data_IF_040745304890
#
_entry.id   IF_040745304890
#
_cell.length_a   1.000
_cell.length_b   1.000
_cell.length_c   1.000
_cell.angle_alpha   90.00
_cell.angle_beta   90.00
_cell.angle_gamma   90.00
#
_symmetry.space_group_name_H-M   'P 1'
#
loop_
_entity.id
_entity.type
_entity.pdbx_description
1 polymer ?
#
# COMPACT_ATOMS: atom_id res chain seq x y z
N UNK A 1 -8.19 5.70 -18.79
CA UNK A 1 -8.70 4.51 -18.28
C UNK A 1 -8.76 5.18 -16.67
N UNK A 2 -10.40 4.83 -16.40
CA UNK A 2 -11.00 5.35 -14.96
C UNK A 2 -11.12 3.63 -14.12
N UNK A 3 -9.62 2.94 -13.77
CA UNK A 3 -9.38 2.17 -12.89
C UNK A 3 -9.49 2.21 -11.52
N UNK A 4 -9.97 1.91 -10.45
CA UNK A 4 -9.35 2.22 -8.96
C UNK A 4 -8.24 1.07 -8.90
N UNK A 5 -7.34 1.86 -8.02
CA UNK A 5 -5.86 1.24 -7.60
C UNK A 5 -6.04 1.08 -5.89
N UNK A 6 -5.05 0.17 -4.99
CA UNK A 6 -5.04 0.54 -4.15
C UNK A 6 -3.82 0.77 -3.68
N UNK A 7 -3.26 1.23 -2.51
CA UNK A 7 -1.70 1.50 -2.10
C UNK A 7 -1.83 0.77 -0.58
N UNK A 8 -0.78 0.19 -0.12
CA UNK A 8 -0.76 -0.65 1.26
C UNK A 8 0.61 -0.51 1.99
N UNK A 9 0.80 0.70 2.87
CA UNK A 9 2.14 1.30 3.33
C UNK A 9 1.71 0.37 4.53
N UNK A 10 3.06 -0.48 5.23
CA UNK A 10 3.31 -1.51 6.35
C UNK A 10 4.70 -1.57 6.78
N UNK A 11 4.86 -1.74 8.14
CA UNK A 11 6.53 -1.62 8.79
C UNK A 11 6.57 -2.50 9.76
N UNK A 12 6.99 -2.27 10.73
CA UNK A 12 6.77 -3.33 12.49
C UNK A 12 4.79 -3.92 12.51
N UNK A 13 5.07 -5.10 12.56
CA UNK A 13 4.31 -5.97 11.95
C UNK A 13 3.31 -6.32 11.43
N UNK A 14 4.44 -5.43 10.22
CA UNK A 14 3.59 -5.59 8.67
C UNK A 14 3.29 -7.20 7.96
N UNK A 15 4.13 -7.63 8.08
CA UNK A 15 4.20 -8.93 7.64
C UNK A 15 2.85 -9.99 8.04
N UNK A 16 2.51 -9.51 9.40
CA UNK A 16 1.94 -10.03 9.89
C UNK A 16 0.18 -9.68 9.80
N UNK A 17 -0.05 -8.69 9.57
CA UNK A 17 -1.01 -8.15 8.66
C UNK A 17 -1.16 -8.11 7.42
N UNK A 18 0.30 -7.76 6.78
CA UNK A 18 -0.43 -8.23 5.46
C UNK A 18 -0.64 -9.68 5.16
N UNK A 19 -0.12 -10.78 5.81
CA UNK A 19 -0.73 -12.27 6.30
C UNK A 19 -2.16 -12.87 6.22
N UNK A 20 -2.73 -11.37 6.53
CA UNK A 20 -3.99 -12.01 7.03
C UNK A 20 -5.00 -11.01 5.77
N UNK A 21 -4.49 -9.33 5.84
CA UNK A 21 -5.35 -8.85 4.64
C UNK A 21 -5.32 -9.18 2.53
N UNK A 22 -4.13 -10.03 2.37
CA UNK A 22 -3.47 -10.26 1.27
C UNK A 22 -4.02 -11.51 0.94
N UNK A 23 -4.16 -12.51 1.50
CA UNK A 23 -4.58 -13.76 1.40
C UNK A 23 -6.57 -13.83 1.89
N UNK A 24 -7.28 -12.60 1.91
CA UNK A 24 -8.69 -12.43 2.12
C UNK A 24 -8.89 -11.98 1.09
N UNK A 25 -8.31 -11.19 0.07
CA UNK A 25 -8.86 -10.54 -0.83
C UNK A 25 -9.32 -11.91 -1.99
N UNK A 26 -10.65 -11.92 -2.82
CA UNK A 26 -10.87 -12.92 -3.79
C UNK A 26 -10.18 -13.10 -5.04
N UNK A 27 -10.40 -14.07 -5.49
CA UNK A 27 -10.05 -14.85 -6.82
C UNK A 27 -10.22 -13.91 -8.07
N UNK A 28 -11.34 -13.04 -7.92
CA UNK A 28 -11.61 -12.52 -8.64
C UNK A 28 -11.46 -10.78 -8.20
N UNK A 29 -10.69 -10.47 -7.46
CA UNK A 29 -10.62 -9.04 -7.55
C UNK A 29 -9.78 -8.55 -8.89
N UNK A 30 -10.69 -7.66 -8.77
CA UNK A 30 -10.21 -6.79 -10.23
C UNK A 30 -9.44 -5.46 -10.09
N UNK A 31 -9.03 -5.09 -9.01
CA UNK A 31 -8.32 -3.98 -8.64
C UNK A 31 -7.17 -4.20 -8.04
N UNK A 32 -5.83 -3.47 -9.22
CA UNK A 32 -4.36 -3.61 -8.63
C UNK A 32 -4.16 -3.03 -7.12
N UNK A 33 -3.30 -3.58 -6.44
CA UNK A 33 -2.99 -3.29 -5.42
C UNK A 33 -0.99 -3.12 -5.20
N UNK A 34 -0.64 -2.14 -4.80
CA UNK A 34 0.59 -1.97 -4.88
C UNK A 34 1.02 -1.56 -3.40
N UNK A 35 1.96 -2.21 -2.68
CA UNK A 35 2.51 -2.34 -1.49
C UNK A 35 4.12 -2.29 -1.34
N UNK A 36 3.79 -1.33 -0.19
CA UNK A 36 5.12 -0.85 0.57
C UNK A 36 5.39 -1.29 1.82
N UNK A 37 6.20 -2.25 2.26
CA UNK A 37 6.71 -3.06 3.51
C UNK A 37 7.97 -2.81 3.88
N UNK A 38 8.16 -2.17 4.92
CA UNK A 38 9.57 -1.84 5.34
C UNK A 38 9.90 -3.12 6.08
N UNK A 39 10.87 -3.84 5.75
CA UNK A 39 11.75 -5.18 6.37
C UNK A 39 12.82 -4.63 6.15
N UNK A 40 13.70 -4.99 7.54
CA UNK A 40 15.27 -5.53 7.51
C UNK A 40 15.36 -6.13 6.03
N UNK A 41 16.52 -5.97 5.79
CA UNK A 41 17.17 -6.13 4.56
C UNK A 41 17.59 -7.72 4.49
N UNK A 42 17.15 -8.80 4.38
CA UNK A 42 17.07 -10.28 4.27
C UNK A 42 16.60 -10.70 2.85
N UNK A 43 17.26 -11.06 1.88
CA UNK A 43 17.21 -12.20 1.16
C UNK A 43 15.84 -11.77 -0.25
N UNK A 44 16.46 -10.88 -0.80
CA UNK A 44 15.70 -10.68 -1.95
C UNK A 44 14.15 -11.78 -2.29
N UNK A 45 13.08 -11.31 -2.56
CA UNK A 45 11.75 -12.29 -3.04
C UNK A 45 11.20 -12.69 -2.36
N UNK A 46 11.62 -12.64 -0.57
CA UNK A 46 10.69 -13.47 0.50
C UNK A 46 9.63 -13.20 0.67
N UNK A 47 9.36 -12.01 0.73
CA UNK A 47 7.78 -11.59 0.50
C UNK A 47 6.59 -12.08 -0.36
N UNK A 48 7.78 -12.00 -1.92
CA UNK A 48 7.19 -12.09 -2.98
C UNK A 48 6.48 -13.46 -2.97
N UNK A 49 7.76 -14.59 -2.49
CA UNK A 49 7.43 -16.27 -2.04
C UNK A 49 6.16 -16.48 -1.30
N UNK A 50 6.19 -15.70 0.03
CA UNK A 50 5.57 -15.97 0.92
C UNK A 50 4.28 -15.64 0.59
N UNK A 51 3.86 -14.38 -0.17
CA UNK A 51 2.30 -14.43 -0.41
C UNK A 51 2.06 -14.53 -1.94
N UNK A 52 2.92 -14.81 -2.90
CA UNK A 52 2.62 -15.79 -3.90
C UNK A 52 2.27 -17.23 -3.51
N UNK A 53 2.09 -18.08 -2.26
CA UNK A 53 1.61 -19.28 -1.92
C UNK A 53 0.39 -19.43 -1.04
N UNK A 54 -0.25 -17.90 -0.54
CA UNK A 54 -1.11 -17.61 0.26
C UNK A 54 -2.13 -16.89 -0.34
N UNK A 55 -1.96 -16.57 -1.60
CA UNK A 55 -3.26 -15.46 -2.14
C UNK A 55 -3.29 -16.09 -3.22
N UNK A 56 -5.03 -16.03 -3.78
CA UNK A 56 -5.12 -16.17 -4.93
C UNK A 56 -5.19 -15.19 -5.86
N UNK A 57 -4.38 -14.11 -6.03
CA UNK A 57 -4.35 -13.64 -6.85
C UNK A 57 -2.79 -13.41 -7.12
N UNK A 58 -2.51 -12.48 -7.85
CA UNK A 58 -1.08 -13.25 -8.69
C UNK A 58 -0.37 -11.80 -8.10
N UNK A 59 1.26 -12.64 -6.98
CA UNK A 59 1.91 -11.16 -6.38
C UNK A 59 3.53 -11.50 -6.71
N UNK A 60 3.45 -10.12 -7.01
CA UNK A 60 5.01 -10.21 -7.76
C UNK A 60 5.78 -8.71 -7.29
N UNK A 61 7.06 -9.19 -7.77
CA UNK A 61 8.09 -7.31 -7.49
C UNK A 61 7.15 -6.61 -8.68
N UNK A 62 6.99 -5.64 -8.48
CA UNK A 62 6.90 -4.44 -9.76
C UNK A 62 8.32 -4.21 -10.46
N UNK A 63 7.79 -4.36 -11.99
CA UNK A 63 8.56 -4.06 -13.19
C UNK A 63 8.36 -2.56 -13.41
N UNK A 64 9.81 -2.00 -13.88
CA UNK A 64 9.32 -0.68 -14.46
C UNK A 64 9.06 -0.36 -15.46
N UNK A 65 7.70 0.51 -15.95
CA UNK A 65 7.75 0.60 -17.12
C UNK A 65 5.94 -0.62 -17.51
N UNK A 66 5.99 -1.59 -16.32
CA UNK A 66 4.97 -2.06 -16.95
C UNK A 66 3.10 -1.52 -16.22
N UNK A 67 2.40 -1.41 -16.72
CA UNK A 67 0.88 -1.50 -16.75
C UNK A 67 0.33 -2.45 -15.79
N UNK A 68 -0.50 -1.51 -14.58
CA UNK A 68 -0.74 -1.97 -13.50
C UNK A 68 -1.94 -2.64 -14.25
N UNK A 69 -2.12 -4.00 -13.79
CA UNK A 69 -2.90 -5.18 -14.15
C UNK A 69 -4.12 -5.62 -12.76
N UNK A 70 -5.85 -5.55 -12.92
CA UNK A 70 -6.46 -6.20 -11.90
C UNK A 70 -5.90 -7.35 -11.47
N UNK A 71 -6.45 -7.78 -10.49
CA UNK A 71 -6.27 -9.30 -9.54
C UNK A 71 -4.48 -9.58 -9.57
N UNK A 72 -3.35 -8.04 -9.47
CA UNK A 72 -2.15 -8.30 -9.03
C UNK A 72 -2.09 -7.62 -8.00
N UNK A 73 -1.20 -8.25 -7.12
CA UNK A 73 -0.67 -7.48 -5.94
C UNK A 73 1.55 -6.90 -6.44
N UNK A 74 1.63 -5.81 -6.42
CA UNK A 74 2.97 -5.60 -6.69
C UNK A 74 3.73 -5.06 -5.43
N UNK A 75 4.24 -6.13 -5.11
CA UNK A 75 5.50 -5.65 -4.26
C UNK A 75 6.62 -4.52 -4.55
N UNK A 76 6.98 -3.45 -4.04
CA UNK A 76 8.24 -2.50 -4.00
C UNK A 76 9.26 -3.44 -3.97
N UNK A 77 10.09 -3.07 -4.85
CA UNK A 77 11.54 -4.19 -4.99
C UNK A 77 12.42 -3.73 -4.24
N UNK A 78 13.41 -3.80 -3.47
CA UNK A 78 14.71 -3.44 -2.88
C UNK A 78 15.28 -2.23 -3.45
N UNK A 79 15.72 -1.13 -2.41
CA UNK A 79 16.40 -0.65 -3.31
C UNK A 79 16.06 0.79 -4.32
N UNK A 80 14.51 0.57 -4.45
CA UNK A 80 14.19 1.29 -5.38
C UNK A 80 12.73 1.92 -4.48
N UNK A 81 12.55 3.05 -4.87
CA UNK A 81 10.95 3.86 -4.68
C UNK A 81 9.89 3.08 -6.04
N UNK A 82 8.86 2.63 -5.63
CA UNK A 82 7.73 2.47 -6.22
C UNK A 82 7.10 3.25 -6.62
N UNK A 83 6.41 3.99 -7.75
CA UNK A 83 5.89 4.84 -8.21
C UNK A 83 4.84 4.28 -8.98
N UNK A 84 3.85 5.46 -9.47
CA UNK A 84 2.99 4.94 -10.47
C UNK A 84 3.02 6.34 -11.23
N UNK A 85 2.92 6.36 -12.71
CA UNK A 85 3.04 7.37 -13.36
C UNK A 85 1.57 7.71 -14.03
N UNK A 86 1.24 9.31 -14.51
CA UNK A 86 0.22 9.40 -14.84
C UNK A 86 -0.24 8.55 -15.99
N UNK A 87 -1.49 7.77 -16.42
CA UNK A 87 -1.87 6.78 -16.87
C UNK A 87 -1.36 5.38 -16.59
N UNK A 88 -1.30 5.09 -15.54
CA UNK A 88 -1.21 3.66 -14.31
C UNK A 88 0.03 3.14 -14.81
N UNK A 89 1.02 3.21 -15.08
CA UNK A 89 2.39 2.33 -15.49
C UNK A 89 3.18 2.88 -14.35
N UNK A 90 3.53 1.47 -13.59
CA UNK A 90 5.11 1.58 -12.81
C UNK A 90 6.12 2.66 -13.11
N UNK A 91 6.56 3.10 -12.17
CA UNK A 91 7.82 4.10 -12.40
C UNK A 91 9.35 3.30 -11.08
N UNK A 92 10.09 3.15 -11.36
CA UNK A 92 11.54 2.29 -9.99
C UNK A 92 12.42 3.81 -10.25
N UNK A 93 12.31 4.63 -8.90
CA UNK A 93 13.59 5.22 -8.77
C UNK A 93 14.50 4.97 -7.88
N UNK A 94 15.90 5.09 -8.00
CA UNK A 94 17.09 5.04 -7.20
C UNK A 94 17.31 5.87 -6.07
N UNK A 95 16.52 7.38 -6.25
CA UNK A 95 16.93 8.82 -6.10
C UNK A 95 16.84 8.07 -4.28
N UNK A 96 16.99 9.48 -3.74
CA UNK A 96 17.48 9.05 -2.16
C UNK A 96 16.72 8.53 -0.86
N UNK A 97 16.73 7.92 -0.26
CA UNK A 97 15.76 7.63 0.74
C UNK A 97 14.61 8.56 1.25
N UNK A 98 13.54 8.43 1.33
CA UNK A 98 12.54 9.68 1.94
C UNK A 98 12.24 9.16 3.59
N UNK A 99 12.38 9.43 4.35
CA UNK A 99 12.02 9.27 5.87
C UNK A 99 12.95 7.91 5.86
N UNK A 100 14.39 8.24 6.41
CA UNK A 100 15.26 6.90 6.04
C UNK A 100 15.05 5.84 5.30
N UNK A 101 14.05 5.66 4.41
CA UNK A 101 13.70 4.49 4.06
C UNK A 101 13.55 4.41 2.20
N UNK A 102 13.95 3.08 1.55
CA UNK A 102 13.77 2.70 0.12
C UNK A 102 13.40 1.51 0.49
N UNK A 103 12.31 1.40 -0.43
CA UNK A 103 10.95 1.69 -0.64
C UNK A 103 10.86 3.00 0.47
N UNK A 104 10.01 3.86 0.31
CA UNK A 104 9.00 4.69 0.95
C UNK A 104 7.52 4.73 0.30
N UNK A 105 6.95 4.74 1.56
CA UNK A 105 5.36 4.78 1.60
C UNK A 105 4.95 6.23 1.05
N UNK A 106 5.37 7.48 1.92
CA UNK A 106 5.14 8.47 1.04
C UNK A 106 5.17 8.32 -0.53
N UNK A 107 6.00 8.21 -1.33
CA UNK A 107 6.41 8.33 -2.18
C UNK A 107 5.57 7.16 -3.43
N UNK A 108 4.94 6.17 -2.76
CA UNK A 108 4.39 5.56 -3.99
C UNK A 108 2.68 6.15 -3.57
N UNK A 109 2.74 6.94 -2.52
CA UNK A 109 1.27 7.25 -2.17
C UNK A 109 0.70 8.60 -2.82
N UNK A 110 2.00 9.69 -2.76
CA UNK A 110 1.69 10.55 -3.47
C UNK A 110 1.72 10.79 -4.88
N UNK A 111 2.39 9.39 -5.74
CA UNK A 111 2.49 9.92 -6.93
C UNK A 111 1.48 9.14 -7.47
N UNK A 112 1.06 7.68 -6.39
CA UNK A 112 -0.19 7.23 -6.71
C UNK A 112 -1.69 8.42 -7.11
N UNK A 113 -1.81 8.88 -6.02
CA UNK A 113 -2.68 10.27 -5.80
C UNK A 113 -2.51 10.87 -7.10
N UNK A 114 -1.89 11.45 -7.49
CA UNK A 114 -1.45 12.16 -8.53
C UNK A 114 -1.72 11.70 -9.91
N UNK A 115 -1.85 9.90 -10.24
CA UNK A 115 -2.21 9.28 -10.94
C UNK A 115 -3.83 8.57 -11.10
N UNK A 116 -4.08 8.72 -10.18
CA UNK A 116 -5.95 8.27 -9.59
C UNK A 116 -6.54 8.93 -9.29
N UNK A 117 -6.18 9.89 -8.44
CA UNK A 117 -6.59 11.04 -7.69
C UNK A 117 -8.36 10.03 -7.13
N UNK A 118 -9.70 10.64 -7.00
CA UNK A 118 -10.51 10.27 -6.43
C UNK A 118 -10.16 8.41 -6.37
N UNK A 119 -9.82 8.17 -7.33
CA UNK A 119 -10.03 6.35 -7.81
C UNK A 119 -8.71 5.91 -7.16
N UNK A 120 -8.60 6.47 -5.97
CA UNK A 120 -7.38 5.74 -5.60
C UNK A 120 -7.88 5.58 -3.95
N UNK A 121 -7.55 4.18 -3.34
CA UNK A 121 -7.52 4.15 -2.06
C UNK A 121 -5.99 3.95 -0.87
N UNK A 122 -5.83 4.87 -0.06
CA UNK A 122 -4.54 4.21 0.49
C UNK A 122 -4.44 3.63 1.80
N UNK A 123 -3.78 2.79 2.01
CA UNK A 123 -3.83 1.68 3.68
C UNK A 123 -2.84 2.08 4.53
N UNK A 124 -2.81 2.81 5.50
CA UNK A 124 -1.96 3.04 6.56
C UNK A 124 -2.01 2.03 7.29
N UNK A 125 -1.34 1.12 7.40
CA UNK A 125 -1.35 0.05 8.88
C UNK A 125 -0.24 0.05 9.67
N UNK A 126 0.20 -0.82 10.56
CA UNK A 126 1.34 -0.62 11.79
C UNK A 126 2.72 -0.30 11.29
N UNK A 127 3.11 -0.31 12.16
CA UNK A 127 4.69 0.14 11.87
C UNK A 127 5.20 1.59 12.74
N UNK A 128 6.48 1.79 12.56
CA UNK A 128 7.26 2.23 13.98
C UNK A 128 7.72 3.62 13.48
N UNK A 129 7.39 4.11 12.32
CA UNK A 129 7.91 5.47 12.17
C UNK A 129 6.67 6.36 11.42
N UNK A 130 7.32 7.58 10.71
CA UNK A 130 5.66 8.60 10.38
C UNK A 130 5.48 8.31 8.58
N UNK A 131 6.35 6.96 8.15
CA UNK A 131 6.48 7.17 6.59
C UNK A 131 4.59 6.80 6.42
N UNK A 132 4.51 7.28 5.17
CA UNK A 132 3.02 7.36 4.40
C UNK A 132 1.79 8.26 5.17
N UNK A 133 2.38 9.10 6.22
CA UNK A 133 1.79 10.12 6.68
C UNK A 133 1.32 11.36 5.65
N UNK A 134 2.74 11.49 4.79
CA UNK A 134 2.00 12.71 3.99
C UNK A 134 1.21 12.21 2.81
N UNK A 135 1.90 10.97 2.38
CA UNK A 135 1.31 10.32 1.32
C UNK A 135 0.24 9.97 1.25
N UNK A 136 -0.48 9.60 2.48
CA UNK A 136 -1.80 9.43 2.97
C UNK A 136 -2.84 10.67 2.96
N UNK A 137 -2.38 11.93 3.44
CA UNK A 137 -3.09 13.08 3.20
C UNK A 137 -2.97 13.55 2.13
N UNK A 138 -1.75 13.03 0.85
CA UNK A 138 -2.19 13.53 -0.62
C UNK A 138 -2.94 12.65 -1.00
N UNK A 139 -3.39 11.90 -0.58
CA UNK A 139 -4.34 10.65 -1.40
C UNK A 139 -5.90 11.51 -0.71
N UNK A 140 -6.16 11.73 0.64
CA UNK A 140 -7.23 12.44 0.68
C UNK A 140 -7.43 13.70 -0.06
N UNK A 141 -6.23 14.23 -0.04
CA UNK A 141 -6.19 16.09 -0.31
C UNK A 141 -6.81 16.00 -1.94
N UNK A 142 -6.78 14.80 -2.56
CA UNK A 142 -6.88 13.85 -4.39
C UNK A 142 -8.33 14.05 -4.35
N UNK A 143 -9.23 14.08 -2.87
CA UNK A 143 -10.26 12.95 -3.11
C UNK A 143 -10.90 11.35 -2.85
N UNK A 144 -9.39 10.65 -2.57
CA UNK A 144 -9.18 9.03 -2.76
C UNK A 144 -9.30 8.61 -1.19
N UNK A 145 -9.79 7.36 -1.22
CA UNK A 145 -10.14 6.79 0.03
C UNK A 145 -8.91 6.85 1.28
N UNK A 146 -8.39 7.48 2.36
CA UNK A 146 -7.61 7.25 3.67
C UNK A 146 -8.15 6.38 4.37
N UNK A 147 -7.20 5.26 4.46
CA UNK A 147 -7.75 3.93 5.23
C UNK A 147 -6.68 4.06 6.75
N UNK A 148 -6.67 3.97 7.81
CA UNK A 148 -5.43 3.43 8.52
C UNK A 148 -6.20 2.77 9.77
N UNK A 149 -5.10 1.88 9.77
CA UNK A 149 -5.40 1.00 11.01
C UNK A 149 -5.66 1.82 12.42
N UNK A 150 -6.42 1.47 13.30
CA UNK A 150 -6.57 1.88 14.69
C UNK A 150 -5.28 2.13 15.23
N UNK A 151 -4.18 2.95 15.91
CA UNK A 151 -3.63 3.34 16.43
C UNK A 151 -3.53 2.06 17.68
N UNK A 152 -4.71 1.82 18.42
CA UNK A 152 -4.63 1.30 19.58
C UNK A 152 -4.79 -0.28 19.81
N UNK A 153 -5.26 -0.42 18.56
CA UNK A 153 -5.13 -2.15 18.27
C UNK A 153 -3.97 -2.46 17.24
N UNK A 154 -3.03 -1.56 16.58
CA UNK A 154 -1.91 -1.92 15.84
C UNK A 154 -0.93 -2.72 16.64
N UNK A 155 -0.35 -3.87 15.94
CA UNK A 155 0.75 -4.09 16.97
C UNK A 155 2.05 -2.77 17.25
N UNK A 156 2.31 -1.98 16.29
CA UNK A 156 3.15 -0.71 16.92
C UNK A 156 2.34 0.48 16.17
N UNK A 157 1.12 1.44 16.89
CA UNK A 157 0.90 2.41 16.80
C UNK A 157 1.44 3.90 16.27
N UNK A 158 2.45 3.83 15.98
CA UNK A 158 3.52 5.08 15.66
C UNK A 158 2.94 5.29 14.20
N UNK A 159 3.31 4.93 13.39
CA UNK A 159 2.70 5.22 11.81
C UNK A 159 1.51 5.81 11.76
N UNK A 160 0.45 4.18 12.45
CA UNK A 160 -0.97 4.69 12.45
C UNK A 160 -1.37 6.53 12.87
N UNK A 161 -0.68 6.68 14.12
CA UNK A 161 -1.10 7.93 14.73
C UNK A 161 -0.72 9.06 13.66
N UNK A 162 0.48 8.88 13.53
CA UNK A 162 0.94 10.29 12.38
C UNK A 162 0.29 10.02 11.24
N UNK A 163 -0.41 9.15 10.85
CA UNK A 163 -1.16 9.25 9.34
C UNK A 163 -2.45 10.10 10.04
N UNK A 164 -2.96 9.66 10.85
CA UNK A 164 -4.37 10.23 11.46
C UNK A 164 -4.00 11.76 11.43
N UNK A 165 -2.72 12.09 12.32
CA UNK A 165 -2.55 13.51 12.79
C UNK A 165 -2.59 14.33 11.53
N UNK A 166 -2.03 13.76 10.39
CA UNK A 166 -1.70 14.65 8.88
C UNK A 166 -2.51 14.34 8.04
N UNK A 167 -3.57 13.16 8.11
CA UNK A 167 -4.41 13.44 7.01
C UNK A 167 -5.92 13.34 7.73
N UNK A 168 -6.57 14.64 8.35
CA UNK A 168 -7.78 15.19 8.40
C UNK A 168 -9.08 13.81 7.85
N UNK A 169 -9.17 13.98 6.56
CA UNK A 169 -9.27 12.72 6.12
C UNK A 169 -9.37 11.22 5.95
N UNK A 170 -8.51 11.08 7.24
CA UNK A 170 -8.27 9.72 7.03
C UNK A 170 -9.07 9.12 8.07
N UNK A 171 -9.78 7.99 7.66
CA UNK A 171 -10.75 6.95 8.51
C UNK A 171 -10.07 6.09 9.51
N UNK A 172 -9.89 5.79 10.57
CA UNK A 172 -9.30 5.20 11.58
C UNK A 172 -10.35 3.78 11.41
N UNK A 173 -10.09 2.94 11.40
CA UNK A 173 -10.85 1.22 11.43
C UNK A 173 -9.99 -0.03 11.57
N UNK A 174 -11.03 -0.38 12.81
CA UNK A 174 -9.87 -2.10 13.27
C UNK A 174 -9.67 -2.74 11.80
N UNK A 175 -8.54 -3.26 12.24
CA UNK A 175 -8.13 -4.44 11.14
C UNK A 175 -9.29 -5.00 10.57
N UNK A 176 -10.32 -5.94 11.07
CA UNK A 176 -11.38 -6.22 10.29
C UNK A 176 -12.27 -5.31 9.31
N UNK A 177 -12.73 -4.23 9.76
CA UNK A 177 -13.12 -3.64 9.18
C UNK A 177 -12.58 -3.31 7.58
N UNK A 178 -11.14 -3.07 7.50
CA UNK A 178 -10.13 -2.82 6.41
C UNK A 178 -10.38 -4.01 5.85
N UNK A 179 -10.12 -5.12 6.22
CA UNK A 179 -10.32 -6.35 4.88
C UNK A 179 -11.64 -6.33 4.62
N UNK A 180 -12.85 -6.15 5.44
CA UNK A 180 -14.30 -6.01 4.93
C UNK A 180 -14.19 -5.41 3.71
N UNK A 181 -13.85 -3.43 4.11
CA UNK A 181 -14.12 -2.57 3.13
C UNK A 181 -12.90 -3.15 1.87
N UNK A 182 -11.68 -3.68 1.65
CA UNK A 182 -11.44 -3.91 0.80
C UNK A 182 -12.28 -5.09 -0.31
N UNK A 183 -12.42 -6.04 0.98
CA UNK A 183 -13.26 -7.16 -0.24
C UNK A 183 -14.62 -6.68 -0.71
N UNK A 184 -15.06 -5.51 -0.27
CA UNK A 184 -16.13 -5.28 -0.92
C UNK A 184 -16.04 -4.52 -2.61
N UNK A 185 -15.03 -4.25 -2.65
CA UNK A 185 -14.64 -3.55 -3.89
C UNK A 185 -14.26 -4.62 -5.04
N UNK A 186 -14.49 -5.64 -4.65
CA UNK A 186 -14.20 -7.18 -6.05
C UNK A 186 -15.50 -7.68 -6.46
N UNK A 187 -17.05 -6.42 -5.60
CA UNK A 187 -17.94 -7.01 -6.27
C UNK A 187 -18.44 -5.19 -6.83
N UNK A 188 -17.84 -4.31 -7.26
CA UNK A 188 -18.16 -2.96 -7.56
C UNK A 188 -17.99 -2.72 -9.16
#
# INVERSE_FOLDING_TARGET
MTGRAIVIGASAGGVQALSRILPALPADFAVPVLVVAHIPPRKENALVQLFAAKCALRVKEAEDKEMLAGGTVYFAPSDYHLMVEPGGSVALSSEEPVNHSRPAIDVLFETAADAFGPNLAGVVLTGANHDGARGLKAIGDAGGIAMVEDPDTAEVGTMPAAALAACPAARPMSFEQIIHQLQGWAIS
#
